data_IF_063302180487
#
_entry.id   IF_063302180487
#
_cell.length_a   1.000
_cell.length_b   1.000
_cell.length_c   1.000
_cell.angle_alpha   90.00
_cell.angle_beta   90.00
_cell.angle_gamma   90.00
#
_symmetry.space_group_name_H-M   'P 1'
#
loop_
_entity.id
_entity.type
_entity.pdbx_description
1 polymer ?
#
# COMPACT_ATOMS: atom_id res chain seq x y z
N UNK A 1 -21.54 42.82 -51.73
CA UNK A 1 -20.85 42.15 -49.62
C UNK A 1 -21.03 41.30 -50.25
N UNK A 2 -20.27 40.46 -49.90
CA UNK A 2 -19.86 39.09 -49.88
C UNK A 2 -19.04 39.19 -48.52
N UNK A 3 -20.00 39.02 -47.97
CA UNK A 3 -19.06 38.53 -46.02
C UNK A 3 -18.29 38.15 -46.60
N UNK A 4 -17.03 38.11 -46.37
CA UNK A 4 -15.87 36.70 -46.42
C UNK A 4 -16.14 35.76 -45.15
N UNK A 5 -16.91 34.50 -45.51
CA UNK A 5 -17.15 33.61 -44.72
C UNK A 5 -15.75 33.40 -43.59
N UNK A 6 -14.39 32.70 -44.78
CA UNK A 6 -13.47 32.15 -43.67
C UNK A 6 -13.47 33.10 -42.27
N UNK A 7 -13.37 34.33 -41.97
CA UNK A 7 -13.50 35.07 -40.92
C UNK A 7 -14.09 34.96 -39.73
N UNK A 8 -15.68 35.24 -39.90
CA UNK A 8 -16.44 34.30 -39.22
C UNK A 8 -16.24 33.01 -38.63
N UNK A 9 -15.97 32.22 -39.12
CA UNK A 9 -15.33 30.74 -38.75
C UNK A 9 -14.12 31.17 -38.22
N UNK A 10 -13.23 31.53 -38.24
CA UNK A 10 -11.84 32.04 -37.51
C UNK A 10 -12.41 32.20 -36.20
N UNK A 11 -13.17 33.24 -35.90
CA UNK A 11 -13.39 33.59 -34.82
C UNK A 11 -14.41 32.99 -33.48
N UNK A 12 -15.48 32.00 -34.56
CA UNK A 12 -16.05 30.66 -33.95
C UNK A 12 -14.96 29.58 -33.17
N UNK A 13 -13.89 29.31 -34.12
CA UNK A 13 -13.11 28.50 -33.51
C UNK A 13 -12.42 28.84 -32.73
N UNK A 14 -11.64 30.29 -32.51
CA UNK A 14 -10.72 30.60 -31.53
C UNK A 14 -11.71 30.76 -30.42
N UNK A 15 -13.19 31.24 -30.34
CA UNK A 15 -13.66 30.82 -29.09
C UNK A 15 -14.06 29.61 -28.82
N UNK A 16 -14.44 28.55 -29.13
CA UNK A 16 -14.49 27.31 -28.94
C UNK A 16 -12.75 26.68 -28.33
N UNK A 17 -11.77 26.87 -29.18
CA UNK A 17 -10.84 26.47 -28.32
C UNK A 17 -10.68 27.20 -27.21
N UNK A 18 -10.68 28.31 -26.99
CA UNK A 18 -10.34 29.03 -25.64
C UNK A 18 -11.72 28.14 -24.52
N UNK A 19 -12.67 28.10 -25.08
CA UNK A 19 -13.90 27.00 -23.96
C UNK A 19 -13.18 26.17 -23.59
N UNK A 20 -12.46 25.18 -24.70
CA UNK A 20 -12.05 23.97 -24.39
C UNK A 20 -11.06 24.16 -23.37
N UNK A 21 -10.08 25.12 -23.59
CA UNK A 21 -8.67 25.89 -22.81
C UNK A 21 -9.32 25.98 -21.40
N UNK A 22 -10.26 26.82 -20.83
CA UNK A 22 -10.65 27.10 -19.77
C UNK A 22 -11.65 25.85 -19.25
N UNK A 23 -12.46 24.77 -19.97
CA UNK A 23 -12.74 23.78 -19.22
C UNK A 23 -11.77 22.86 -18.66
N UNK A 24 -10.45 22.50 -19.35
CA UNK A 24 -9.65 21.78 -19.49
C UNK A 24 -8.94 22.22 -17.69
N UNK A 25 -8.59 23.92 -18.17
CA UNK A 25 -8.06 24.45 -16.59
C UNK A 25 -8.78 24.37 -15.07
N UNK A 26 -10.03 24.06 -15.95
CA UNK A 26 -11.11 24.21 -14.24
C UNK A 26 -10.89 23.02 -13.72
N UNK A 27 -10.01 21.39 -14.12
CA UNK A 27 -10.08 20.80 -13.40
C UNK A 27 -9.12 20.59 -12.72
N UNK A 28 -9.15 20.22 -11.00
CA UNK A 28 -8.51 19.87 -10.40
C UNK A 28 -7.59 18.44 -10.20
N UNK A 29 -7.24 17.95 -11.77
CA UNK A 29 -6.07 17.22 -11.58
C UNK A 29 -5.11 16.41 -10.46
N UNK A 30 -4.08 17.89 -10.38
CA UNK A 30 -2.83 17.77 -9.42
C UNK A 30 -3.09 17.38 -8.39
N UNK A 31 -4.25 18.36 -7.68
CA UNK A 31 -4.88 17.61 -6.14
C UNK A 31 -5.23 15.92 -5.69
N UNK A 32 -5.92 15.74 -6.66
CA UNK A 32 -6.28 14.12 -7.21
C UNK A 32 -5.48 13.10 -6.99
N UNK A 33 -4.26 13.34 -7.93
CA UNK A 33 -2.95 12.47 -7.80
C UNK A 33 -2.37 12.76 -6.69
N UNK A 34 -1.70 13.48 -6.43
CA UNK A 34 -1.25 13.52 -5.07
C UNK A 34 -1.77 13.05 -3.85
N UNK A 35 -3.02 12.99 -3.76
CA UNK A 35 -4.00 12.29 -2.66
C UNK A 35 -3.89 10.98 -2.46
N UNK A 36 -3.54 10.44 -3.90
CA UNK A 36 -3.24 8.65 -3.96
C UNK A 36 -1.68 8.52 -4.21
N UNK A 37 -0.83 9.35 -4.27
CA UNK A 37 0.35 8.94 -3.83
C UNK A 37 0.27 9.10 -2.88
N UNK A 38 -0.13 10.50 -1.92
CA UNK A 38 0.16 10.13 -0.14
C UNK A 38 -0.57 9.14 0.49
N UNK A 39 -1.45 8.11 -0.22
CA UNK A 39 -2.37 7.68 0.18
C UNK A 39 -1.38 5.75 0.00
N UNK A 40 -0.40 5.96 -0.79
CA UNK A 40 0.35 4.60 -1.42
C UNK A 40 1.48 5.16 -0.12
N UNK A 41 2.08 6.18 0.04
CA UNK A 41 2.97 6.38 1.26
C UNK A 41 2.71 5.67 2.67
N UNK A 42 1.34 6.41 2.80
CA UNK A 42 0.84 6.28 3.86
C UNK A 42 0.43 4.94 4.17
N UNK A 43 0.37 4.11 3.28
CA UNK A 43 -0.30 2.70 3.39
C UNK A 43 1.53 2.01 3.31
N UNK A 44 2.84 2.40 2.68
CA UNK A 44 3.79 2.03 3.26
C UNK A 44 4.74 1.88 4.79
N UNK A 45 3.93 3.03 5.17
CA UNK A 45 4.67 3.26 6.61
C UNK A 45 3.90 2.78 7.83
N UNK A 46 2.60 2.51 7.23
CA UNK A 46 1.68 1.83 7.79
C UNK A 46 2.22 0.15 8.17
N UNK A 47 2.49 -0.15 6.71
CA UNK A 47 2.75 -1.56 6.39
C UNK A 47 4.10 -1.79 7.63
N UNK A 48 5.44 -0.68 7.17
CA UNK A 48 6.66 -1.09 7.88
C UNK A 48 6.20 -0.76 9.27
N UNK A 49 5.31 -0.14 10.26
CA UNK A 49 4.56 0.05 11.51
C UNK A 49 4.23 -1.25 11.97
N UNK A 50 3.02 -1.69 11.23
CA UNK A 50 2.69 -2.99 11.38
C UNK A 50 4.09 -4.17 11.56
N UNK A 51 4.82 -4.45 10.37
CA UNK A 51 6.06 -5.21 10.76
C UNK A 51 7.16 -5.01 12.20
N UNK A 52 7.64 -4.27 12.68
CA UNK A 52 7.92 -3.81 13.51
C UNK A 52 6.77 -4.46 14.55
N UNK A 53 5.68 -3.91 15.01
CA UNK A 53 4.45 -4.46 15.46
C UNK A 53 4.58 -6.07 15.78
N UNK A 54 4.49 -6.85 14.92
CA UNK A 54 4.60 -8.21 14.64
C UNK A 54 5.78 -8.63 14.73
N UNK A 55 7.28 -8.02 14.68
CA UNK A 55 8.12 -8.56 15.38
C UNK A 55 8.15 -8.83 16.70
N UNK A 56 7.69 -7.65 17.38
CA UNK A 56 7.58 -8.14 18.90
C UNK A 56 6.39 -8.93 19.23
N UNK A 57 5.66 -9.43 18.50
CA UNK A 57 5.06 -10.70 18.51
C UNK A 57 5.59 -11.73 18.41
N UNK A 58 6.57 -11.78 17.43
CA UNK A 58 7.48 -12.78 17.66
C UNK A 58 8.53 -12.87 18.49
N UNK A 59 8.97 -12.35 18.82
CA UNK A 59 9.62 -12.42 20.02
C UNK A 59 9.11 -12.30 21.41
N UNK A 60 7.77 -12.19 21.54
CA UNK A 60 6.96 -11.96 23.06
C UNK A 60 7.42 -11.00 23.66
N UNK A 61 7.65 -9.59 23.26
CA UNK A 61 7.54 -8.38 23.96
C UNK A 61 5.99 -8.20 24.02
N UNK A 62 5.54 -8.41 24.83
CA UNK A 62 4.39 -7.34 25.67
C UNK A 62 3.10 -6.72 24.55
N UNK A 63 2.64 -7.32 23.51
CA UNK A 63 2.48 -6.42 22.32
C UNK A 63 0.96 -6.79 22.53
N UNK A 64 0.05 -5.65 22.44
CA UNK A 64 -1.78 -6.15 22.42
C UNK A 64 -1.73 -6.86 21.40
N UNK A 65 -2.29 -7.96 20.89
CA UNK A 65 -2.65 -8.58 20.00
C UNK A 65 -3.98 -8.21 19.10
N UNK A 66 -4.97 -7.07 20.29
CA UNK A 66 -5.80 -6.48 19.68
C UNK A 66 -5.38 -5.09 18.85
N UNK A 67 -4.17 -4.33 19.38
CA UNK A 67 -3.51 -3.28 18.54
C UNK A 67 -2.98 -4.08 17.41
N UNK A 68 -2.49 -5.33 16.84
CA UNK A 68 -1.33 -5.49 15.87
C UNK A 68 -2.80 -6.36 14.77
N UNK A 69 -4.06 -6.83 15.65
CA UNK A 69 -5.17 -6.58 14.61
C UNK A 69 -5.47 -5.99 13.96
N UNK A 70 -6.28 -4.48 14.79
CA UNK A 70 -6.18 -3.45 14.12
C UNK A 70 -5.72 -3.15 13.16
N UNK A 71 -4.12 -3.16 13.35
CA UNK A 71 -3.60 -2.15 11.95
C UNK A 71 -3.32 -3.10 10.91
N UNK A 72 -3.51 -4.80 10.97
CA UNK A 72 -3.77 -5.70 9.90
C UNK A 72 -5.13 -5.43 9.24
N UNK A 73 -6.06 -5.51 9.59
CA UNK A 73 -6.97 -4.93 8.71
C UNK A 73 -7.30 -3.72 8.63
N UNK A 74 -6.85 -2.56 9.19
CA UNK A 74 -6.14 -1.44 8.87
C UNK A 74 -5.42 -1.45 7.07
N UNK A 75 -4.90 -2.16 6.87
CA UNK A 75 -3.95 -2.59 5.94
C UNK A 75 -5.02 -3.51 4.77
N UNK A 76 -5.99 -4.18 4.91
CA UNK A 76 -7.00 -4.69 4.42
C UNK A 76 -7.39 -3.91 3.64
N UNK A 77 -8.48 -2.74 4.66
CA UNK A 77 -8.99 -1.14 4.03
C UNK A 77 -8.51 -0.42 3.25
N UNK A 78 -7.09 -0.11 3.53
CA UNK A 78 -6.32 0.79 2.38
C UNK A 78 -6.06 0.34 0.76
N UNK A 79 -6.06 -1.64 0.60
CA UNK A 79 -6.12 -2.09 -0.52
C UNK A 79 -7.76 -2.27 -0.88
N UNK A 80 -8.74 -2.50 -0.16
CA UNK A 80 -10.00 -1.90 -0.66
C UNK A 80 -10.52 -0.95 -0.91
N UNK A 81 -10.37 -0.15 -0.36
CA UNK A 81 -10.33 1.38 -0.68
C UNK A 81 -9.94 1.89 -1.43
N UNK A 82 -8.86 2.28 -1.74
CA UNK A 82 -7.48 1.86 -2.93
C UNK A 82 -8.24 1.74 -4.40
N UNK A 83 -8.42 0.27 -4.27
CA UNK A 83 -9.01 -0.09 -5.82
C UNK A 83 -10.50 0.77 -6.33
N UNK A 84 -11.09 0.59 -4.82
CA UNK A 84 -12.86 1.43 -5.00
C UNK A 84 -12.49 2.93 -5.30
N UNK A 85 -11.51 3.43 -5.14
CA UNK A 85 -10.69 4.71 -5.38
C UNK A 85 -10.64 5.03 -6.72
N UNK A 86 -9.66 3.83 -7.25
CA UNK A 86 -9.41 3.78 -8.92
C UNK A 86 -10.10 3.97 -9.91
N UNK A 87 -11.47 2.99 -9.45
CA UNK A 87 -12.49 3.00 -10.19
C UNK A 87 -13.69 4.56 -10.02
N UNK A 88 -13.60 4.93 -9.23
CA UNK A 88 -14.08 6.48 -9.28
C UNK A 88 -13.27 7.40 -9.78
N UNK A 89 -12.17 7.40 -9.91
CA UNK A 89 -10.92 8.19 -10.50
C UNK A 89 -11.06 8.26 -12.01
N UNK A 90 -11.34 6.54 -12.54
CA UNK A 90 -11.57 6.01 -14.07
C UNK A 90 -12.60 7.00 -14.29
N UNK A 91 -13.96 6.25 -13.54
CA UNK A 91 -15.67 7.12 -13.99
C UNK A 91 -15.55 8.61 -14.21
N UNK A 92 -14.69 9.31 -13.59
CA UNK A 92 -14.26 10.91 -13.43
C UNK A 92 -13.90 11.18 -14.52
N UNK A 93 -13.13 10.52 -15.65
CA UNK A 93 -12.31 10.50 -16.59
C UNK A 93 -10.78 11.23 -16.46
N UNK A 94 -10.18 10.95 -15.11
CA UNK A 94 -8.87 10.78 -14.89
C UNK A 94 -8.20 9.91 -15.49
N UNK A 95 -6.87 10.27 -15.84
CA UNK A 95 -5.96 8.99 -15.88
C UNK A 95 -6.04 7.85 -14.89
N UNK A 96 -6.35 6.72 -15.06
CA UNK A 96 -5.95 5.47 -13.93
C UNK A 96 -5.28 4.31 -14.14
N UNK A 97 -4.56 4.05 -13.26
CA UNK A 97 -3.00 3.08 -13.48
C UNK A 97 -3.56 1.40 -13.98
N UNK A 98 -3.74 0.71 -14.69
CA UNK A 98 -4.12 -0.54 -14.73
C UNK A 98 -4.64 -1.47 -14.12
N UNK A 99 -5.57 -1.76 -14.63
CA UNK A 99 -6.37 -3.04 -13.71
C UNK A 99 -5.72 -3.89 -13.87
N UNK A 100 -4.78 -4.65 -13.83
CA UNK A 100 -3.41 -5.66 -13.72
C UNK A 100 -3.11 -5.03 -12.53
N UNK A 101 -2.03 -3.96 -12.48
CA UNK A 101 -1.64 -3.23 -11.25
C UNK A 101 -2.33 -3.00 -9.72
N UNK A 102 -3.45 -2.20 -10.21
CA UNK A 102 -4.05 -2.62 -8.64
C UNK A 102 -4.62 -3.94 -8.38
N UNK A 103 -5.21 -4.67 -9.49
CA UNK A 103 -5.53 -6.26 -8.77
C UNK A 103 -4.16 -6.95 -8.02
N UNK A 104 -3.36 -6.56 -8.76
CA UNK A 104 -1.51 -7.15 -8.17
C UNK A 104 -1.60 -6.16 -7.01
N UNK A 105 -1.75 -5.22 -6.42
CA UNK A 105 -1.63 -4.66 -5.41
C UNK A 105 -2.42 -5.20 -4.22
N UNK A 106 -3.87 -5.10 -4.90
CA UNK A 106 -4.81 -5.65 -3.32
C UNK A 106 -4.80 -6.99 -3.57
N UNK A 107 -4.56 -8.07 -4.35
CA UNK A 107 -4.04 -9.25 -3.71
C UNK A 107 -2.75 -9.33 -3.23
N UNK A 108 -1.54 -8.80 -3.68
CA UNK A 108 0.01 -9.13 -2.78
C UNK A 108 -0.74 -8.59 -0.98
N UNK A 109 -1.23 -7.56 -0.96
CA UNK A 109 -1.87 -6.64 0.48
C UNK A 109 -2.42 -7.94 1.02
N UNK A 110 -3.59 -8.58 0.63
CA UNK A 110 -4.57 -9.54 1.04
C UNK A 110 -4.14 -10.83 1.35
N UNK A 111 -3.15 -11.20 0.53
CA UNK A 111 -2.19 -12.51 0.52
C UNK A 111 -1.58 -12.41 1.94
N UNK A 112 -0.83 -10.77 2.05
CA UNK A 112 0.16 -10.78 3.57
C UNK A 112 -0.83 -10.58 4.87
N UNK A 113 -2.12 -9.73 4.69
CA UNK A 113 -2.41 -9.81 5.53
C UNK A 113 -3.23 -11.28 6.53
N UNK A 114 -3.34 -11.85 5.33
CA UNK A 114 -3.93 -13.25 5.49
C UNK A 114 -3.17 -14.08 6.15
N UNK A 115 -1.66 -14.11 6.10
CA UNK A 115 -0.68 -14.66 6.69
C UNK A 115 -0.18 -14.30 7.50
N UNK A 116 -0.29 -12.96 7.88
CA UNK A 116 0.42 -12.07 8.93
C UNK A 116 -1.04 -12.40 10.12
N UNK A 117 -2.22 -12.28 9.67
CA UNK A 117 -3.43 -13.05 10.76
C UNK A 117 -3.25 -14.26 11.17
N UNK A 118 -3.29 -15.45 9.82
CA UNK A 118 -2.56 -16.82 10.30
C UNK A 118 -1.36 -16.58 11.35
N UNK A 119 -0.21 -15.96 11.30
CA UNK A 119 0.70 -16.04 12.20
C UNK A 119 0.64 -15.98 13.75
N UNK A 120 -0.06 -14.87 13.78
CA UNK A 120 -0.19 -13.99 14.82
C UNK A 120 -1.13 -14.78 15.78
N UNK A 121 -2.13 -15.70 14.95
CA UNK A 121 -2.89 -16.58 15.64
C UNK A 121 -2.28 -17.58 16.09
N UNK A 122 -1.50 -18.54 15.50
CA UNK A 122 -0.38 -19.28 15.91
C UNK A 122 0.70 -18.84 16.81
N UNK A 123 1.06 -17.79 16.60
CA UNK A 123 2.52 -17.69 17.61
C UNK A 123 1.70 -17.01 18.82
N UNK A 124 0.51 -16.63 19.11
CA UNK A 124 0.14 -16.90 19.92
C UNK A 124 -0.35 -18.07 21.48
N UNK A 125 -1.30 -18.72 20.18
CA UNK A 125 -1.33 -20.04 21.02
C UNK A 125 -0.20 -21.00 20.82
N UNK A 126 0.92 -21.03 20.45
CA UNK A 126 2.33 -21.17 20.72
C UNK A 126 3.15 -20.61 21.84
N UNK A 127 2.58 -19.61 22.28
CA UNK A 127 3.00 -19.13 23.72
C UNK A 127 2.25 -19.49 24.84
N UNK A 128 1.34 -19.32 24.50
CA UNK A 128 0.21 -20.34 25.65
C UNK A 128 0.69 -21.49 25.98
N UNK A 129 0.97 -22.79 25.05
CA UNK A 129 1.24 -23.87 25.05
C UNK A 129 3.09 -24.03 25.65
N UNK A 130 3.58 -22.71 25.19
CA UNK A 130 5.04 -22.57 26.17
C UNK A 130 4.96 -22.48 27.36
N UNK A 131 3.97 -21.22 27.75
CA UNK A 131 3.18 -21.67 28.97
C UNK A 131 3.25 -22.70 30.19
N UNK A 132 2.40 -23.09 29.37
CA UNK A 132 2.17 -24.54 30.04
C UNK A 132 3.47 -25.36 30.03
N UNK A 133 3.89 -25.78 29.23
CA UNK A 133 5.18 -26.60 29.06
C UNK A 133 6.11 -26.41 30.54
N UNK A 134 6.57 -24.88 31.26
CA UNK A 134 7.48 -24.00 31.50
C UNK A 134 6.69 -25.01 32.90
N UNK A 135 5.45 -24.53 33.24
CA UNK A 135 4.70 -24.60 34.84
C UNK A 135 4.58 -26.91 34.95
N UNK A 136 4.58 -27.38 33.44
CA UNK A 136 4.68 -28.58 33.83
C UNK A 136 6.61 -28.94 34.34
N UNK A 137 7.38 -28.44 33.57
CA UNK A 137 8.78 -29.06 33.77
C UNK A 137 9.02 -27.96 35.39
N UNK A 138 8.24 -27.22 35.93
CA UNK A 138 8.51 -26.31 37.42
C UNK A 138 7.91 -27.25 37.79
N UNK A 139 7.51 -28.43 37.88
CA UNK A 139 6.41 -28.96 38.91
C UNK A 139 7.03 -30.88 38.62
N UNK A 140 7.88 -30.86 37.74
CA UNK A 140 8.71 -32.19 37.85
C UNK A 140 9.83 -32.27 38.40
N UNK A 141 10.35 -31.32 39.03
CA UNK A 141 11.73 -30.59 39.55
C UNK A 141 13.13 -31.84 39.84
N UNK A 142 12.85 -32.65 39.48
CA UNK A 142 14.39 -33.73 39.67
C UNK A 142 15.27 -33.60 38.39
N UNK A 143 15.56 -32.38 38.65
CA UNK A 143 16.56 -31.98 37.13
C UNK A 143 16.02 -31.30 35.86
N UNK A 144 15.88 -29.78 36.33
CA UNK A 144 15.25 -29.44 34.92
C UNK A 144 16.89 -29.15 34.10
N UNK A 145 17.39 -29.49 32.68
CA UNK A 145 17.73 -29.44 32.17
C UNK A 145 18.67 -28.16 31.53
N UNK A 146 19.58 -27.60 31.40
CA UNK A 146 19.90 -25.91 31.47
C UNK A 146 19.63 -25.72 30.17
N UNK A 147 20.45 -26.83 29.52
CA UNK A 147 20.03 -26.89 27.68
C UNK A 147 18.51 -26.82 27.04
N UNK A 148 17.50 -27.37 27.99
CA UNK A 148 16.28 -27.34 27.59
C UNK A 148 15.89 -26.19 27.61
N UNK A 149 16.01 -25.28 28.66
CA UNK A 149 15.49 -23.94 28.60
C UNK A 149 16.30 -23.26 27.91
N UNK A 150 17.46 -22.95 27.56
CA UNK A 150 18.16 -22.03 26.44
C UNK A 150 17.46 -22.39 25.60
N UNK A 151 16.53 -23.71 24.93
CA UNK A 151 16.46 -24.35 23.18
C UNK A 151 14.89 -22.94 23.72
N UNK A 152 14.29 -23.56 24.66
CA UNK A 152 12.78 -23.33 24.95
C UNK A 152 12.81 -21.42 24.90
N UNK A 153 13.78 -20.74 25.08
CA UNK A 153 14.10 -18.99 25.54
C UNK A 153 14.77 -18.80 23.70
N UNK A 154 15.14 -19.85 23.22
CA UNK A 154 15.66 -19.28 21.82
C UNK A 154 14.61 -19.45 20.97
N UNK A 155 13.76 -20.91 21.03
CA UNK A 155 12.40 -20.77 20.16
C UNK A 155 11.57 -19.28 20.50
N UNK A 156 11.13 -19.36 21.94
CA UNK A 156 10.81 -17.85 22.37
C UNK A 156 11.14 -16.37 21.46
N UNK A 157 12.67 -16.28 21.44
CA UNK A 157 12.95 -15.14 20.73
C UNK A 157 12.78 -15.53 19.52
N UNK A 158 12.20 -16.56 18.63
CA UNK A 158 11.48 -16.48 16.96
C UNK A 158 12.72 -16.93 16.68
N UNK A 159 13.94 -18.04 16.63
CA UNK A 159 14.81 -18.63 16.32
C UNK A 159 13.97 -19.85 16.37
N UNK A 160 14.93 -20.44 14.54
CA UNK A 160 14.44 -22.23 14.34
C UNK A 160 15.61 -23.10 15.05
N UNK A 161 15.03 -23.63 16.07
CA UNK A 161 15.41 -24.88 17.09
C UNK A 161 15.06 -26.05 16.86
N UNK A 162 16.07 -26.94 16.34
CA UNK A 162 16.03 -28.26 16.09
C UNK A 162 15.63 -29.19 17.63
N UNK A 163 14.67 -30.48 17.27
CA UNK A 163 14.28 -30.80 18.79
C UNK A 163 15.25 -31.93 18.54
N UNK A 164 16.47 -32.12 19.07
CA UNK A 164 17.45 -32.96 19.21
C UNK A 164 17.56 -33.18 20.17
N UNK A 165 18.03 -34.32 20.77
CA UNK A 165 18.44 -35.00 22.14
C UNK A 165 17.26 -35.72 22.94
N UNK A 166 17.43 -37.17 23.36
CA UNK A 166 16.73 -37.59 24.55
C UNK A 166 16.64 -36.53 25.43
N UNK A 167 15.49 -35.90 25.94
CA UNK A 167 15.53 -35.05 27.19
C UNK A 167 15.00 -36.19 27.93
N UNK A 168 15.74 -36.06 29.05
CA UNK A 168 15.86 -36.74 30.55
C UNK A 168 14.00 -36.22 30.95
N UNK A 169 13.52 -36.36 30.85
CA UNK A 169 12.09 -35.59 31.17
C UNK A 169 10.80 -37.23 30.71
N UNK A 170 9.87 -37.46 31.64
CA UNK A 170 8.43 -38.00 31.61
C UNK A 170 7.66 -37.70 29.66
N UNK A 171 7.97 -38.97 29.18
CA UNK A 171 7.74 -39.23 28.15
C UNK A 171 6.62 -38.31 27.56
N UNK A 172 5.41 -38.23 28.41
CA UNK A 172 4.40 -37.12 27.69
C UNK A 172 4.67 -35.74 27.79
N UNK A 173 5.65 -35.40 28.43
CA UNK A 173 6.30 -33.85 28.92
C UNK A 173 7.18 -33.87 27.50
N UNK A 174 8.14 -34.78 27.17
CA UNK A 174 9.31 -34.38 26.19
C UNK A 174 8.30 -34.57 24.66
N UNK A 175 7.35 -35.44 24.70
CA UNK A 175 6.60 -35.30 22.94
C UNK A 175 5.93 -33.82 23.28
N UNK A 176 5.20 -33.22 24.10
CA UNK A 176 4.71 -32.36 24.10
C UNK A 176 6.02 -30.66 23.60
N UNK A 177 7.37 -31.04 24.21
CA UNK A 177 8.33 -30.53 23.80
C UNK A 177 8.34 -30.43 22.01
N UNK A 178 8.86 -31.53 21.96
CA UNK A 178 9.10 -31.87 20.34
C UNK A 178 8.14 -31.08 19.86
N UNK A 179 6.47 -31.55 20.19
CA UNK A 179 5.57 -30.74 18.93
C UNK A 179 5.84 -29.32 19.24
N UNK A 180 5.91 -28.92 20.30
CA UNK A 180 6.46 -27.10 20.63
C UNK A 180 7.22 -26.31 19.45
N UNK A 181 8.58 -27.38 19.54
CA UNK A 181 9.75 -26.88 19.10
C UNK A 181 9.45 -26.90 17.18
N UNK A 182 8.58 -28.09 16.96
CA UNK A 182 8.40 -28.19 15.33
C UNK A 182 7.03 -27.23 14.75
N UNK A 183 6.67 -27.34 15.98
CA UNK A 183 5.25 -25.59 15.22
C UNK A 183 6.15 -24.87 15.63
N UNK A 184 7.15 -24.31 16.53
CA UNK A 184 8.13 -23.08 15.93
C UNK A 184 9.10 -22.85 14.80
N UNK A 185 9.43 -24.35 14.15
CA UNK A 185 10.00 -24.13 13.15
C UNK A 185 9.18 -23.85 12.05
N UNK A 186 7.99 -24.23 11.73
CA UNK A 186 6.71 -23.92 10.59
C UNK A 186 6.61 -22.34 10.74
N UNK A 187 6.14 -22.16 12.36
CA UNK A 187 6.14 -20.41 12.58
C UNK A 187 7.16 -20.08 11.79
N UNK A 188 8.75 -20.05 12.05
CA UNK A 188 10.29 -19.50 11.58
C UNK A 188 9.85 -19.63 10.13
N UNK A 189 9.26 -20.86 9.47
CA UNK A 189 9.40 -20.61 8.04
C UNK A 189 8.42 -19.54 7.55
N UNK A 190 6.96 -19.48 8.02
CA UNK A 190 5.97 -18.74 8.03
C UNK A 190 6.25 -17.04 8.04
N UNK A 191 7.31 -16.76 8.84
CA UNK A 191 7.99 -15.33 9.26
C UNK A 191 8.70 -15.44 8.33
N UNK A 192 9.33 -16.31 7.75
CA UNK A 192 10.44 -15.52 6.38
C UNK A 192 9.69 -15.69 5.24
N UNK A 193 8.67 -15.98 5.08
CA UNK A 193 7.55 -16.14 3.99
C UNK A 193 6.94 -15.13 4.01
N UNK A 194 6.85 -13.94 4.79
CA UNK A 194 6.16 -12.70 5.08
C UNK A 194 7.10 -11.56 3.52
N UNK A 195 6.64 -11.75 2.11
CA UNK A 195 7.34 -11.21 1.68
C UNK A 195 6.62 -9.79 1.18
N UNK A 196 7.80 -8.75 2.05
CA UNK A 196 7.51 -7.25 1.63
C UNK A 196 7.76 -6.75 0.56
N UNK A 197 8.82 -7.69 -0.20
CA UNK A 197 9.42 -6.89 -1.63
C UNK A 197 8.04 -7.04 -2.91
N UNK A 198 7.17 -7.70 -2.69
CA UNK A 198 6.24 -8.16 -3.64
C UNK A 198 5.20 -7.06 -3.78
N UNK A 199 4.85 -6.95 -2.26
CA UNK A 199 3.92 -6.00 -2.11
C UNK A 199 4.41 -4.59 -2.13
N UNK A 200 5.46 -4.44 -1.97
CA UNK A 200 6.24 -2.91 -2.02
C UNK A 200 6.61 -2.52 -3.48
N UNK A 201 6.84 -3.74 -4.06
CA UNK A 201 7.09 -3.14 -5.71
C UNK A 201 5.71 -3.17 -6.18
N UNK A 202 4.83 -3.71 -5.95
CA UNK A 202 3.14 -3.49 -6.60
C UNK A 202 2.59 -1.88 -5.97
N UNK A 203 3.25 -1.46 -4.45
CA UNK A 203 2.83 -0.25 -4.47
C UNK A 203 3.88 0.60 -5.31
N UNK A 204 5.14 0.39 -5.30
CA UNK A 204 6.06 1.48 -5.84
C UNK A 204 5.49 1.63 -7.48
N UNK A 205 5.32 0.60 -8.17
CA UNK A 205 4.32 0.99 -9.62
C UNK A 205 3.42 1.55 -9.31
N UNK A 206 2.48 1.58 -8.71
CA UNK A 206 0.90 2.73 -8.54
C UNK A 206 1.46 4.15 -8.29
N UNK A 207 2.57 3.82 -7.22
CA UNK A 207 3.31 5.49 -6.80
C UNK A 207 4.11 6.13 -8.15
N UNK A 208 5.03 5.12 -8.74
CA UNK A 208 5.41 6.02 -9.50
C UNK A 208 4.61 6.07 -11.18
N UNK A 209 3.65 5.92 -11.78
CA UNK A 209 2.16 5.92 -12.34
C UNK A 209 2.20 7.32 -11.58
N UNK A 210 1.25 7.33 -10.44
CA UNK A 210 0.83 8.71 -10.41
C UNK A 210 1.57 9.98 -9.93
N UNK A 211 2.67 9.72 -9.65
CA UNK A 211 4.28 10.41 -9.92
C UNK A 211 4.19 10.97 -10.95
N UNK A 212 4.43 10.12 -12.13
CA UNK A 212 4.15 10.51 -13.78
C UNK A 212 3.03 11.45 -14.00
N UNK A 213 2.10 11.25 -13.89
CA UNK A 213 0.63 11.91 -14.47
C UNK A 213 0.53 13.22 -13.12
N UNK A 214 1.01 13.60 -12.26
CA UNK A 214 0.99 14.60 -10.92
C UNK A 214 1.88 15.64 -11.88
N UNK A 215 3.44 15.08 -12.57
CA UNK A 215 4.77 15.88 -13.19
C UNK A 215 4.06 16.24 -14.61
N UNK A 216 3.19 15.53 -15.34
CA UNK A 216 2.92 15.58 -16.74
C UNK A 216 1.61 16.66 -16.48
N UNK A 217 0.94 16.73 -15.65
CA UNK A 217 -0.04 17.58 -15.01
C UNK A 217 0.40 19.07 -14.63
N UNK A 218 1.39 19.09 -13.47
CA UNK A 218 2.25 20.26 -13.74
C UNK A 218 2.89 20.69 -14.68
N UNK A 219 3.07 19.97 -15.79
CA UNK A 219 4.09 21.04 -16.78
C UNK A 219 2.39 21.29 -17.76
N UNK A 220 1.45 20.79 -17.82
CA UNK A 220 0.01 20.83 -18.66
C UNK A 220 -0.35 22.02 -17.98
N UNK A 221 -0.47 22.42 -17.05
CA UNK A 221 -0.81 23.40 -15.93
C UNK A 221 -0.14 24.71 -16.06
N UNK A 222 0.98 24.69 -16.67
CA UNK A 222 1.94 25.54 -17.16
C UNK A 222 1.52 26.33 -18.08
N UNK A 223 1.19 24.92 -19.26
CA UNK A 223 1.49 25.68 -20.70
C UNK A 223 0.09 25.78 -20.81
N UNK A 224 -1.13 25.48 -20.40
CA UNK A 224 -2.40 25.84 -20.66
C UNK A 224 -2.40 27.89 -20.45
N UNK A 225 -2.01 28.13 -19.48
CA UNK A 225 -2.03 29.82 -19.74
C UNK A 225 -1.82 30.17 -20.84
N UNK A 226 -0.07 29.62 -21.15
CA UNK A 226 0.14 30.48 -22.33
C UNK A 226 -0.09 30.49 -23.79
N UNK A 227 -0.60 28.96 -23.52
CA UNK A 227 -1.87 29.22 -25.03
C UNK A 227 -3.02 30.00 -25.10
N UNK A 228 -3.67 29.82 -23.86
CA UNK A 228 -4.28 31.35 -23.45
C UNK A 228 -4.60 31.94 -23.96
N UNK A 229 -3.62 32.79 -23.26
CA UNK A 229 -3.05 34.48 -23.33
C UNK A 229 -2.71 34.64 -24.72
N UNK A 230 -1.99 33.54 -25.66
CA UNK A 230 -1.72 33.49 -27.11
C UNK A 230 -2.94 33.73 -27.83
N UNK A 231 -4.07 32.26 -27.45
CA UNK A 231 -5.31 32.32 -28.71
C UNK A 231 -6.26 34.17 -28.25
N UNK A 232 -5.95 34.50 -27.27
CA UNK A 232 -6.51 35.68 -26.83
C UNK A 232 -6.24 36.70 -27.57
N UNK A 233 -4.85 36.97 -27.61
CA UNK A 233 -3.99 37.84 -28.30
C UNK A 233 -4.60 38.40 -29.83
N UNK A 234 -4.38 37.05 -30.18
CA UNK A 234 -4.90 36.31 -31.51
C UNK A 234 -6.02 36.95 -31.99
N UNK A 235 -6.93 36.77 -30.89
CA UNK A 235 -8.37 37.00 -31.01
C UNK A 235 -8.90 38.24 -30.93
N UNK A 236 -8.11 38.99 -29.92
CA UNK A 236 -8.02 40.54 -29.93
C UNK A 236 -7.30 41.15 -31.19
N UNK A 237 -6.52 40.64 -32.10
CA UNK A 237 -5.33 40.92 -32.87
C UNK A 237 -7.14 41.04 -34.34
N UNK A 238 -7.22 39.92 -34.30
CA UNK A 238 -8.50 39.57 -35.60
C UNK A 238 -9.79 40.49 -35.36
N UNK A 239 -10.11 40.85 -33.93
CA UNK A 239 -11.29 41.33 -33.75
C UNK A 239 -11.20 42.97 -34.39
N UNK A 240 -9.69 43.80 -33.89
CA UNK A 240 -9.25 44.54 -34.26
C UNK A 240 -9.48 45.02 -35.76
N UNK A 241 -8.84 43.94 -36.57
CA UNK A 241 -8.44 44.30 -37.97
C UNK A 241 -9.86 44.09 -38.43
N UNK A 242 -10.89 43.05 -37.94
CA UNK A 242 -12.70 43.13 -38.57
C UNK A 242 -12.85 44.50 -38.36
N UNK A 243 -12.68 45.45 -37.39
CA UNK A 243 -12.81 47.09 -37.21
C UNK A 243 -12.40 47.94 -37.78
N UNK A 244 -11.23 48.01 -38.25
CA UNK A 244 -10.84 48.99 -38.86
C UNK A 244 -11.20 49.05 -40.53
N UNK A 245 -10.98 47.25 -40.96
CA UNK A 245 -11.94 46.82 -42.38
C UNK A 245 -12.65 47.13 -42.96
N UNK A 246 -13.73 47.24 -41.55
CA UNK A 246 -15.40 47.74 -41.96
C UNK A 246 -15.61 48.84 -42.18
N UNK A 247 -14.30 49.87 -41.47
CA UNK A 247 -14.74 51.46 -41.88
C UNK A 247 -14.13 51.39 -43.29
N UNK A 248 -13.08 50.82 -43.95
CA UNK A 248 -12.76 51.75 -45.36
C UNK A 248 -13.85 50.80 -46.31
#
# INVERSE_FOLDING_TARGET
>A
MKIQTPWIWLVVVLTICLTALFYVSQKPQVAVYSQYVKSLCDYQFADASLMRSMEHVRSGYGVDSAVVLAQIMTLREVALSFEGGIRKLEQNGFSAPSKASVDNFKSSVLAKVSCLQRYLSERSAWFDELEKVYRLIEMNSAGVDLPLMRKLDSARAGYAVLPEGQLELPASINRRVELLLQKNIDLYSAWNQFDNEKTLSASDELLHFFQMENVKEISLSGKIPLAFYFLSLVLLLATFFFIFKSKQ
#
